data_IF_731657933801
#
_entry.id   IF_731657933801
#
_cell.length_a   1.000
_cell.length_b   1.000
_cell.length_c   1.000
_cell.angle_alpha   90.00
_cell.angle_beta   90.00
_cell.angle_gamma   90.00
#
_symmetry.space_group_name_H-M   'P 1'
#
loop_
_entity.id
_entity.type
_entity.pdbx_description
1 polymer ?
#
# COMPACT_ATOMS: atom_id res chain seq x y z
N UNK A 1 -11.16 17.93 3.32
CA UNK A 1 -11.35 16.70 4.47
C UNK A 1 -10.00 15.99 4.25
N UNK A 2 -9.23 15.80 5.38
CA UNK A 2 -8.20 14.87 5.35
C UNK A 2 -7.82 13.84 5.10
N UNK A 3 -7.36 13.13 4.05
CA UNK A 3 -7.23 11.19 4.06
C UNK A 3 -5.71 11.39 4.35
N UNK A 4 -6.14 10.07 5.51
CA UNK A 4 -4.56 9.54 6.01
C UNK A 4 -4.04 8.66 5.19
N UNK A 5 -2.65 8.72 4.85
CA UNK A 5 -1.35 8.42 4.00
C UNK A 5 -0.52 7.52 4.33
N UNK A 6 -0.23 6.33 3.83
CA UNK A 6 0.71 5.58 4.48
C UNK A 6 2.14 5.58 4.11
N UNK A 7 3.12 5.85 4.23
CA UNK A 7 4.41 5.52 4.04
C UNK A 7 5.08 3.94 3.71
N UNK A 8 6.00 3.90 3.26
CA UNK A 8 6.93 2.97 2.84
C UNK A 8 7.32 2.31 4.42
N UNK A 9 7.25 2.91 5.36
CA UNK A 9 7.72 2.25 6.18
C UNK A 9 6.42 2.21 7.17
N UNK A 10 5.62 2.52 7.26
CA UNK A 10 4.10 2.39 7.37
C UNK A 10 4.01 0.94 7.06
N UNK A 11 3.66 1.14 5.86
CA UNK A 11 3.26 -0.53 5.01
C UNK A 11 3.89 -1.61 6.35
N UNK A 12 5.02 -1.67 6.18
CA UNK A 12 6.39 -2.56 6.94
C UNK A 12 5.42 -2.47 8.64
N UNK A 13 5.71 -1.41 9.01
CA UNK A 13 5.57 -1.45 10.58
C UNK A 13 4.10 -1.44 10.78
N UNK A 14 2.99 -0.85 10.31
CA UNK A 14 1.87 -0.81 10.86
C UNK A 14 1.08 -2.09 10.25
N UNK A 15 1.23 -1.77 9.13
CA UNK A 15 -0.10 -2.99 8.27
C UNK A 15 0.42 -4.23 8.47
N UNK A 16 2.12 -3.94 8.34
CA UNK A 16 2.51 -5.32 8.60
C UNK A 16 2.95 -6.40 7.09
N UNK A 17 2.95 -5.80 6.27
CA UNK A 17 3.44 -6.07 4.76
C UNK A 17 4.84 -6.26 4.69
N UNK A 18 5.16 -7.18 4.53
CA UNK A 18 6.59 -7.26 4.19
C UNK A 18 7.53 -7.23 3.22
N UNK A 19 6.68 -6.75 2.14
CA UNK A 19 7.06 -6.99 0.38
C UNK A 19 8.21 -5.27 0.57
N UNK A 20 9.17 -5.83 -0.32
CA UNK A 20 9.75 -4.62 -0.80
C UNK A 20 9.71 -4.09 -1.74
N UNK A 21 10.03 -2.88 -1.77
CA UNK A 21 9.24 -1.82 -2.75
C UNK A 21 9.68 -2.23 -3.71
N UNK A 22 10.58 -3.00 -4.67
CA UNK A 22 10.38 -3.57 -5.93
C UNK A 22 9.43 -4.57 -5.88
N UNK A 23 9.21 -5.34 -5.01
CA UNK A 23 7.88 -6.33 -5.23
C UNK A 23 6.35 -5.52 -5.35
N UNK A 24 6.45 -4.64 -4.36
CA UNK A 24 5.05 -3.81 -4.48
C UNK A 24 4.96 -3.17 -5.51
N UNK A 25 5.93 -2.42 -6.36
CA UNK A 25 5.67 -1.56 -7.98
C UNK A 25 5.68 -2.77 -8.58
N UNK A 26 5.95 -4.27 -8.35
CA UNK A 26 5.11 -5.55 -9.27
C UNK A 26 4.03 -5.17 -9.18
N UNK A 27 3.63 -5.58 -8.02
CA UNK A 27 2.06 -5.57 -7.71
C UNK A 27 0.90 -4.19 -8.38
N UNK A 28 1.38 -3.18 -8.13
CA UNK A 28 0.65 -2.08 -8.16
C UNK A 28 0.36 -2.05 -10.01
N UNK A 29 2.07 -2.40 -10.40
CA UNK A 29 1.68 -2.48 -12.31
C UNK A 29 0.66 -3.91 -12.40
N UNK A 30 0.54 -4.67 -11.60
CA UNK A 30 -0.43 -6.12 -11.82
C UNK A 30 -2.02 -5.55 -11.40
N UNK A 31 -2.19 -4.13 -10.89
CA UNK A 31 -3.28 -4.13 -10.74
C UNK A 31 -3.85 -4.83 -9.35
N UNK A 32 -2.42 -5.09 -8.80
CA UNK A 32 -2.77 -6.00 -7.45
C UNK A 32 -2.44 -5.61 -6.25
N UNK A 33 -2.27 -4.49 -6.08
CA UNK A 33 -1.59 -3.39 -4.72
C UNK A 33 -2.60 -1.92 -5.28
N UNK A 34 -3.11 -1.00 -4.46
CA UNK A 34 -3.67 0.08 -4.42
C UNK A 34 -2.23 0.93 -5.01
N UNK A 35 -2.49 2.05 -6.03
CA UNK A 35 -1.61 2.56 -6.56
C UNK A 35 -0.95 3.51 -5.55
N UNK A 36 0.25 3.98 -5.57
CA UNK A 36 1.00 5.25 -5.09
C UNK A 36 0.81 6.21 -5.46
N UNK A 37 0.31 7.17 -3.85
CA UNK A 37 0.26 8.50 -4.52
C UNK A 37 2.01 9.73 -4.30
N UNK A 38 2.10 10.35 -5.53
CA UNK A 38 3.66 11.12 -5.43
C UNK A 38 3.34 12.07 -4.77
N UNK A 39 3.73 12.30 -3.76
CA UNK A 39 3.94 13.52 -3.08
C UNK A 39 5.27 14.56 -3.36
N UNK A 40 6.37 13.86 -3.99
CA UNK A 40 7.34 14.74 -4.28
C UNK A 40 8.19 13.87 -5.25
N UNK A 41 9.29 14.73 -5.13
CA UNK A 41 10.94 14.03 -6.33
C UNK A 41 10.81 12.70 -6.17
N UNK A 42 11.23 12.00 -4.45
CA UNK A 42 11.85 11.11 -4.05
C UNK A 42 10.63 10.56 -2.72
N UNK A 43 9.04 11.23 -2.74
CA UNK A 43 8.53 10.54 -1.45
C UNK A 43 6.76 10.25 -2.28
N UNK A 44 6.69 9.03 -2.10
CA UNK A 44 5.32 8.46 -2.34
C UNK A 44 4.51 7.76 -0.98
N UNK A 45 3.48 7.64 -1.12
CA UNK A 45 2.67 6.74 0.02
C UNK A 45 1.50 6.58 -0.56
N UNK A 46 0.58 6.19 0.35
CA UNK A 46 -0.47 5.21 -0.40
C UNK A 46 -1.53 5.91 0.71
N UNK A 47 -2.75 5.79 0.21
CA UNK A 47 -3.98 6.08 0.87
C UNK A 47 -4.44 4.69 1.64
N UNK A 48 -3.99 5.34 3.04
CA UNK A 48 -4.60 3.99 4.40
C UNK A 48 -5.37 3.67 3.95
N UNK A 49 -6.58 4.15 3.30
CA UNK A 49 -8.02 3.54 3.50
C UNK A 49 -8.10 2.24 2.30
N UNK A 50 -7.54 2.50 0.99
CA UNK A 50 -6.96 1.65 0.01
C UNK A 50 -6.06 0.53 0.59
N UNK A 51 -4.86 0.77 1.20
CA UNK A 51 -4.45 -0.36 1.93
C UNK A 51 -5.07 -0.93 2.90
N UNK A 52 -5.47 -0.58 3.78
CA UNK A 52 -6.84 -1.17 5.03
C UNK A 52 -7.31 -2.31 3.57
N UNK A 53 -8.82 -1.45 3.01
CA UNK A 53 -9.51 -2.26 1.73
C UNK A 53 -8.29 -3.76 1.50
N UNK A 54 -7.35 -3.49 0.63
CA UNK A 54 -6.57 -4.22 0.02
C UNK A 54 -6.24 -5.74 1.15
N UNK A 55 -5.71 -5.33 2.35
CA UNK A 55 -5.27 -6.11 3.68
C UNK A 55 -6.29 -6.79 3.92
N UNK A 56 -8.11 -6.33 3.57
CA UNK A 56 -9.37 -7.05 4.24
C UNK A 56 -9.58 -7.97 3.16
N UNK A 57 -9.34 -7.52 1.69
CA UNK A 57 -9.71 -8.37 0.50
C UNK A 57 -8.36 -9.69 0.50
N UNK A 58 -7.43 -9.45 0.99
CA UNK A 58 -6.74 -10.35 1.36
C UNK A 58 -6.89 -11.97 2.08
N UNK A 59 -7.98 -10.54 3.10
CA UNK A 59 -8.39 -11.60 4.67
C UNK A 59 -9.46 -12.61 4.15
N UNK A 60 -10.09 -11.81 3.40
CA UNK A 60 -11.70 -12.70 2.94
C UNK A 60 -10.82 -13.82 1.87
N UNK A 61 -10.27 -13.63 0.74
CA UNK A 61 -9.83 -14.40 0.39
C UNK A 61 -8.97 -15.26 0.32
N UNK A 62 -8.66 -15.33 2.02
CA UNK A 62 -7.74 -16.51 1.77
C UNK A 62 -8.28 -18.22 1.91
N UNK A 63 -7.98 -19.29 2.01
CA UNK A 63 -8.34 -20.74 1.49
C UNK A 63 -8.18 -20.95 3.20
#
# INVERSE_FOLDING_TARGET
MTRKLASKKELKSVYGIPYCPAHIARLESAGSFPKRVTLGACRVAWVAEEVEEWIEARISNRA
#
